data_IF_645717547751
#
_entry.id   IF_645717547751
#
_cell.length_a   1.000
_cell.length_b   1.000
_cell.length_c   1.000
_cell.angle_alpha   90.00
_cell.angle_beta   90.00
_cell.angle_gamma   90.00
#
_symmetry.space_group_name_H-M   'P 1'
#
loop_
_entity.id
_entity.type
_entity.pdbx_description
1 polymer ?
#
# COMPACT_ATOMS: atom_id res chain seq x y z
N UNK A 1 13.38 -44.99 27.32
CA UNK A 1 14.69 -44.87 27.87
C UNK A 1 15.09 -43.51 28.65
N UNK A 2 14.73 -43.17 29.94
CA UNK A 2 14.87 -41.91 30.73
C UNK A 2 16.07 -41.87 31.03
N UNK A 3 16.98 -40.61 30.65
CA UNK A 3 18.03 -40.27 31.46
C UNK A 3 17.85 -38.82 31.74
N UNK A 4 17.50 -39.03 33.40
CA UNK A 4 17.57 -37.82 34.57
C UNK A 4 18.78 -37.91 34.97
N UNK A 5 19.36 -36.90 34.92
CA UNK A 5 20.38 -36.32 35.91
C UNK A 5 20.97 -35.02 35.80
N UNK A 6 20.25 -33.96 36.34
CA UNK A 6 20.69 -32.97 37.63
C UNK A 6 20.33 -31.45 37.57
N UNK A 7 19.88 -30.73 38.03
CA UNK A 7 19.59 -29.56 38.53
C UNK A 7 21.03 -29.01 38.49
N UNK A 8 21.40 -27.76 37.78
CA UNK A 8 21.83 -26.35 38.83
C UNK A 8 21.60 -25.23 37.95
N UNK A 9 20.48 -25.00 38.12
CA UNK A 9 20.69 -23.50 38.16
C UNK A 9 20.94 -22.61 37.09
N UNK A 10 20.00 -21.53 36.90
CA UNK A 10 20.16 -20.56 35.69
C UNK A 10 19.11 -20.75 34.33
N UNK A 11 17.69 -20.48 34.54
CA UNK A 11 17.03 -19.89 33.65
C UNK A 11 17.47 -20.79 32.37
N UNK A 12 16.78 -21.95 32.16
CA UNK A 12 16.57 -21.98 30.90
C UNK A 12 15.68 -21.53 30.07
N UNK A 13 15.97 -20.41 29.62
CA UNK A 13 15.33 -19.54 28.43
C UNK A 13 14.76 -20.78 27.43
N UNK A 14 13.01 -20.80 27.48
CA UNK A 14 13.02 -22.00 25.86
C UNK A 14 13.74 -21.14 24.86
N UNK A 15 14.79 -21.92 24.03
CA UNK A 15 14.98 -21.71 23.19
C UNK A 15 14.01 -21.75 22.10
N UNK A 16 13.15 -20.60 22.06
CA UNK A 16 11.82 -20.29 21.02
C UNK A 16 12.55 -20.03 20.05
N UNK A 17 12.53 -22.10 19.22
CA UNK A 17 12.61 -22.22 18.09
C UNK A 17 11.51 -21.34 17.06
N UNK A 18 11.92 -20.36 16.72
CA UNK A 18 11.64 -19.52 16.07
C UNK A 18 10.84 -20.26 14.99
N UNK A 19 9.80 -21.15 14.61
CA UNK A 19 9.10 -21.75 13.55
C UNK A 19 7.99 -20.41 13.48
N UNK A 20 9.10 -18.94 13.00
CA UNK A 20 8.41 -18.37 11.83
C UNK A 20 8.56 -19.31 10.68
N UNK A 21 7.87 -19.83 9.83
CA UNK A 21 7.50 -20.09 8.83
C UNK A 21 8.21 -18.74 7.98
N UNK A 22 8.90 -18.77 7.46
CA UNK A 22 9.90 -17.87 6.92
C UNK A 22 9.16 -17.12 5.61
N UNK A 23 8.18 -16.27 6.10
CA UNK A 23 7.22 -15.30 5.14
C UNK A 23 8.51 -15.22 3.94
N UNK A 24 9.06 -15.82 3.31
CA UNK A 24 10.50 -15.38 2.29
C UNK A 24 9.93 -14.59 0.97
N UNK A 25 8.89 -13.56 1.29
CA UNK A 25 8.31 -12.45 0.63
C UNK A 25 9.66 -12.16 0.12
N UNK A 26 9.86 -12.80 -1.19
CA UNK A 26 10.23 -12.53 -2.83
C UNK A 26 11.08 -11.18 -3.03
N UNK A 27 11.83 -10.44 -2.91
CA UNK A 27 11.80 -8.88 -3.03
C UNK A 27 11.62 -8.54 -4.50
N UNK A 28 11.94 -9.42 -5.23
CA UNK A 28 11.58 -9.31 -6.56
C UNK A 28 10.02 -9.06 -6.92
N UNK A 29 8.98 -9.79 -6.33
CA UNK A 29 7.84 -10.52 -6.29
C UNK A 29 6.73 -9.03 -5.91
N UNK A 30 7.75 -8.52 -4.59
CA UNK A 30 6.98 -7.13 -3.94
C UNK A 30 7.60 -6.12 -4.62
N UNK A 31 8.49 -5.98 -5.32
CA UNK A 31 8.74 -4.77 -6.40
C UNK A 31 8.08 -4.73 -7.44
N UNK A 32 7.87 -6.14 -8.05
CA UNK A 32 7.01 -6.29 -9.02
C UNK A 32 5.27 -6.18 -8.90
N UNK A 33 4.62 -6.11 -7.82
CA UNK A 33 3.55 -6.21 -7.03
C UNK A 33 3.78 -4.22 -6.67
N UNK A 34 4.72 -4.11 -6.32
CA UNK A 34 4.35 -2.28 -6.20
C UNK A 34 4.53 -1.49 -7.45
N UNK A 35 5.20 -2.08 -8.32
CA UNK A 35 4.64 -1.46 -9.83
C UNK A 35 3.97 -1.65 -10.62
N UNK A 36 3.00 -2.93 -10.32
CA UNK A 36 1.70 -3.07 -10.84
C UNK A 36 0.87 -2.14 -9.80
N UNK A 37 0.95 -1.65 -8.39
CA UNK A 37 -0.27 -1.06 -8.78
C UNK A 37 0.44 0.51 -8.56
N UNK A 38 1.30 0.98 -8.56
CA UNK A 38 1.76 2.06 -9.56
C UNK A 38 1.20 2.22 -10.49
N UNK A 39 1.37 1.49 -11.04
CA UNK A 39 0.88 2.01 -13.16
C UNK A 39 -1.11 1.59 -12.67
N UNK A 40 -1.27 0.66 -11.93
CA UNK A 40 -3.03 1.48 -11.89
C UNK A 40 -3.26 2.73 -10.92
N UNK A 41 -2.34 3.21 -10.03
CA UNK A 41 -2.79 4.09 -9.16
C UNK A 41 -2.38 5.73 -10.62
N UNK A 42 -1.51 5.07 -11.55
CA UNK A 42 -1.57 6.25 -12.40
C UNK A 42 -2.32 6.69 -13.39
N UNK A 43 -2.86 5.29 -13.75
CA UNK A 43 -3.80 4.96 -15.15
C UNK A 43 -5.13 5.21 -14.35
N UNK A 44 -5.57 5.24 -13.29
CA UNK A 44 -6.64 5.66 -12.43
C UNK A 44 -6.74 7.12 -12.16
N UNK A 45 -5.67 7.88 -12.07
CA UNK A 45 -5.19 9.53 -11.89
C UNK A 45 -5.87 9.63 -13.34
N UNK A 46 -5.20 9.69 -14.71
CA UNK A 46 -5.49 9.87 -15.45
C UNK A 46 -6.55 9.71 -15.82
N UNK A 47 -7.39 8.81 -16.14
CA UNK A 47 -8.44 8.79 -16.05
C UNK A 47 -9.68 9.75 -15.29
N UNK A 48 -9.39 9.95 -13.81
CA UNK A 48 -10.20 10.91 -13.48
C UNK A 48 -9.59 12.34 -14.10
N UNK A 49 -8.47 13.03 -14.11
CA UNK A 49 -7.83 14.15 -14.61
C UNK A 49 -8.64 14.60 -16.22
N UNK A 50 -8.71 13.28 -17.25
CA UNK A 50 -9.12 13.26 -18.57
C UNK A 50 -10.72 13.43 -18.39
N UNK A 51 -11.54 13.33 -17.42
CA UNK A 51 -12.86 13.33 -17.57
C UNK A 51 -13.47 14.05 -16.46
N UNK A 52 -12.68 14.65 -15.72
CA UNK A 52 -12.89 16.05 -15.02
C UNK A 52 -14.08 16.81 -15.13
N UNK A 53 -13.35 17.65 -16.45
CA UNK A 53 -14.05 18.44 -17.13
C UNK A 53 -15.25 18.23 -17.46
N UNK A 54 -15.59 16.76 -18.03
CA UNK A 54 -17.08 15.82 -18.37
C UNK A 54 -17.98 16.06 -17.05
N UNK A 55 -17.53 16.31 -16.07
CA UNK A 55 -18.43 15.81 -14.88
C UNK A 55 -18.81 16.98 -14.91
N UNK A 56 -18.96 18.46 -15.34
CA UNK A 56 -19.42 19.15 -14.64
C UNK A 56 -20.99 19.42 -16.21
N UNK A 57 -22.22 19.27 -14.93
CA UNK A 57 -23.89 19.38 -15.54
C UNK A 57 -23.82 20.93 -15.96
N UNK A 58 -24.32 21.16 -17.29
CA UNK A 58 -24.64 22.51 -17.34
C UNK A 58 -25.44 23.06 -16.94
N UNK A 59 -25.35 24.65 -16.33
CA UNK A 59 -26.90 25.03 -15.48
C UNK A 59 -28.39 24.88 -16.26
N UNK A 60 -28.57 24.94 -17.71
CA UNK A 60 -29.43 24.73 -18.11
C UNK A 60 -29.98 23.18 -17.77
N UNK A 61 -29.51 22.23 -17.87
CA UNK A 61 -29.82 20.85 -17.69
C UNK A 61 -31.03 21.06 -16.37
N UNK A 62 -30.68 21.51 -15.42
CA UNK A 62 -31.83 21.85 -14.51
C UNK A 62 -33.11 22.68 -14.65
N UNK A 63 -33.52 22.80 -15.88
CA UNK A 63 -34.61 23.70 -16.17
C UNK A 63 -34.50 24.98 -15.78
N UNK A 64 -35.61 26.03 -16.05
CA UNK A 64 -35.99 26.98 -15.70
C UNK A 64 -36.85 28.13 -14.09
N UNK A 65 -36.87 26.74 -13.43
CA UNK A 65 -37.55 26.77 -11.87
C UNK A 65 -36.65 27.91 -11.19
N UNK A 66 -37.02 28.72 -10.44
CA UNK A 66 -36.78 28.94 -9.33
C UNK A 66 -35.62 28.38 -8.26
N UNK A 67 -35.52 27.34 -8.70
CA UNK A 67 -35.13 26.09 -7.86
C UNK A 67 -33.58 26.18 -8.65
N UNK A 68 -33.56 26.20 -9.70
CA UNK A 68 -32.71 25.62 -10.74
C UNK A 68 -31.31 25.98 -10.42
N UNK A 69 -30.81 27.34 -10.28
CA UNK A 69 -29.61 27.96 -9.56
C UNK A 69 -29.14 27.33 -8.83
N UNK A 70 -30.02 26.89 -7.58
CA UNK A 70 -29.49 26.34 -5.95
C UNK A 70 -29.27 25.08 -6.42
N UNK A 71 -29.71 24.31 -7.05
CA UNK A 71 -29.60 22.41 -7.74
C UNK A 71 -28.12 22.50 -8.98
N UNK A 72 -28.12 23.55 -9.45
CA UNK A 72 -26.62 23.59 -10.12
C UNK A 72 -25.41 23.80 -9.09
N UNK A 73 -25.66 24.84 -8.24
CA UNK A 73 -24.58 24.96 -7.28
C UNK A 73 -24.44 23.78 -6.56
N UNK A 74 -25.40 22.99 -5.86
CA UNK A 74 -25.14 21.54 -5.24
C UNK A 74 -24.56 20.60 -6.07
N UNK A 75 -24.60 20.40 -7.60
CA UNK A 75 -24.14 19.56 -8.25
C UNK A 75 -22.30 19.68 -7.73
N UNK A 76 -22.55 21.41 -8.94
CA UNK A 76 -20.80 21.83 -8.70
C UNK A 76 -19.80 21.05 -7.23
N UNK A 77 -20.72 21.91 -6.19
CA UNK A 77 -20.13 21.10 -4.90
C UNK A 77 -20.14 19.57 -5.20
N UNK A 78 -20.97 18.94 -5.19
CA UNK A 78 -20.61 17.16 -5.01
C UNK A 78 -19.79 16.92 -6.09
N UNK A 79 -19.20 17.42 -7.42
CA UNK A 79 -18.46 16.83 -7.80
C UNK A 79 -17.05 17.84 -7.48
N UNK A 80 -16.65 18.46 -7.11
CA UNK A 80 -15.53 19.23 -6.36
C UNK A 80 -15.52 18.19 -5.00
N UNK A 81 -16.35 17.95 -4.23
CA UNK A 81 -16.32 17.04 -3.22
C UNK A 81 -15.32 15.68 -3.78
N UNK A 82 -16.18 14.83 -5.32
CA UNK A 82 -15.92 14.01 -5.59
C UNK A 82 -14.36 13.90 -5.73
N UNK A 83 -13.93 15.07 -6.65
CA UNK A 83 -12.97 15.00 -6.40
C UNK A 83 -11.81 15.00 -6.03
N UNK A 84 -12.19 16.03 -4.33
CA UNK A 84 -11.31 15.34 -3.64
C UNK A 84 -10.88 14.19 -3.04
N UNK A 85 -11.95 13.40 -2.59
CA UNK A 85 -12.45 12.19 -2.03
C UNK A 85 -11.33 11.14 -3.07
N UNK A 86 -11.31 11.77 -4.40
CA UNK A 86 -10.54 10.64 -5.20
C UNK A 86 -9.09 10.96 -5.18
N UNK A 87 -8.59 12.12 -4.87
CA UNK A 87 -7.50 12.56 -5.03
C UNK A 87 -6.88 11.87 -3.13
N UNK A 88 -7.85 11.59 -2.36
CA UNK A 88 -7.23 11.36 -0.97
C UNK A 88 -6.91 9.83 -1.45
N UNK A 89 -7.61 8.90 -2.27
CA UNK A 89 -7.70 7.50 -2.73
C UNK A 89 -6.23 7.50 -3.21
N UNK A 90 -5.81 8.56 -3.99
CA UNK A 90 -4.30 8.69 -4.97
C UNK A 90 -3.82 8.47 -4.15
N UNK A 91 -3.48 9.84 -2.91
CA UNK A 91 -2.46 10.03 -2.13
C UNK A 91 -2.21 8.46 -1.22
N UNK A 92 -3.41 7.66 -0.85
CA UNK A 92 -2.58 6.47 -0.25
C UNK A 92 -2.22 5.13 -0.65
N UNK A 93 -2.65 5.16 -2.30
CA UNK A 93 -1.98 4.34 -3.04
C UNK A 93 -1.04 4.34 -3.23
N UNK A 94 -0.77 5.70 -3.26
CA UNK A 94 0.79 6.41 -3.95
C UNK A 94 1.80 5.86 -2.69
N UNK A 95 1.60 6.00 -1.51
CA UNK A 95 1.90 6.22 -0.06
C UNK A 95 2.11 4.58 0.05
N UNK A 96 1.30 3.40 -0.12
CA UNK A 96 1.17 2.30 -0.30
C UNK A 96 2.40 1.96 -1.25
N UNK A 97 2.40 2.32 -2.47
CA UNK A 97 3.76 2.03 -3.40
C UNK A 97 4.57 2.42 -3.05
N UNK A 98 5.31 3.01 -2.21
CA UNK A 98 6.51 3.87 -1.15
C UNK A 98 6.63 2.58 -0.04
N UNK A 99 5.32 2.27 0.37
CA UNK A 99 6.27 1.07 1.47
C UNK A 99 6.30 -0.18 1.16
N UNK A 100 5.76 -0.57 -0.37
CA UNK A 100 5.99 -1.81 -0.39
C UNK A 100 7.30 -1.60 -1.31
N UNK A 101 8.27 -0.95 -1.89
CA UNK A 101 9.31 -0.74 -2.38
C UNK A 101 10.41 -0.85 -1.10
N UNK A 102 10.06 0.28 0.07
CA UNK A 102 10.97 0.30 1.15
C UNK A 102 10.93 -1.47 1.67
N UNK A 103 9.69 -1.82 1.69
CA UNK A 103 9.85 -3.70 2.41
C UNK A 103 10.53 -3.88 1.38
N UNK A 104 10.16 -4.24 0.13
CA UNK A 104 10.84 -4.86 -0.88
C UNK A 104 12.52 -4.93 -0.93
N UNK A 105 13.36 -3.43 -0.96
CA UNK A 105 14.53 -2.73 -0.25
C UNK A 105 15.05 -3.75 1.12
N UNK A 106 14.29 -3.34 1.64
CA UNK A 106 14.57 -3.70 3.49
C UNK A 106 14.64 -5.57 3.28
N UNK A 107 14.07 -6.36 2.77
CA UNK A 107 13.98 -7.62 2.56
C UNK A 107 15.37 -7.75 1.51
N UNK A 108 15.83 -7.48 0.56
CA UNK A 108 17.00 -7.52 -0.02
C UNK A 108 17.64 -7.59 0.02
N UNK A 109 18.48 -6.23 1.45
CA UNK A 109 19.54 -5.95 2.00
C UNK A 109 19.54 -6.68 3.22
N UNK A 110 19.02 -7.25 3.92
CA UNK A 110 19.01 -8.62 4.63
C UNK A 110 19.17 -9.55 3.97
N UNK A 111 18.77 -10.38 2.91
CA UNK A 111 19.18 -11.42 2.17
C UNK A 111 20.63 -11.07 1.98
N UNK A 112 21.17 -10.26 1.33
CA UNK A 112 22.78 -9.95 1.17
C UNK A 112 23.73 -10.16 2.07
N UNK A 113 22.82 -9.27 3.20
CA UNK A 113 23.61 -9.05 4.57
C UNK A 113 23.97 -11.13 4.91
N UNK A 114 22.78 -11.58 5.31
CA UNK A 114 23.10 -12.80 5.63
C UNK A 114 24.08 -13.86 4.91
N UNK A 115 23.74 -13.47 3.39
CA UNK A 115 24.51 -14.08 2.07
C UNK A 115 26.37 -14.07 2.52
N UNK A 116 26.40 -12.80 2.75
CA UNK A 116 28.13 -11.95 3.14
C UNK A 116 28.46 -12.82 4.89
N UNK A 117 27.74 -12.83 5.52
CA UNK A 117 28.08 -13.60 6.84
C UNK A 117 28.12 -14.84 6.71
N UNK A 118 27.53 -15.75 6.07
CA UNK A 118 27.17 -17.36 5.78
C UNK A 118 28.77 -17.10 4.96
N UNK A 119 29.43 -16.47 4.12
CA UNK A 119 30.14 -16.63 3.51
C UNK A 119 31.62 -15.98 4.35
N UNK A 120 31.65 -15.61 4.68
CA UNK A 120 32.89 -15.70 6.20
C UNK A 120 32.62 -16.64 7.26
N UNK A 121 31.94 -17.22 7.09
CA UNK A 121 31.87 -18.78 8.35
C UNK A 121 32.50 -19.68 7.80
N UNK A 122 32.17 -20.03 6.02
CA UNK A 122 32.49 -21.00 5.88
C UNK A 122 33.88 -21.66 5.31
#
# INVERSE_FOLDING_TARGET
MIVKDHERDGRAVPRIVAMTDELSADPVTLARFAREVLVATTAFTDAIDDTRDGWSVPAAAFGDTSAAPAVAAAAEVLRDETIARLSDVQDVLTTDVESLYQVAFAVQSAEEANTARLKEVG
#
